data_IF_947663220251
#
_entry.id   IF_947663220251
#
_cell.length_a   1.000
_cell.length_b   1.000
_cell.length_c   1.000
_cell.angle_alpha   90.00
_cell.angle_beta   90.00
_cell.angle_gamma   90.00
#
_symmetry.space_group_name_H-M   'P 1'
#
loop_
_entity.id
_entity.type
_entity.pdbx_description
1 polymer ?
#
# COMPACT_ATOMS: atom_id res chain seq x y z
N UNK A 1 18.35 3.06 9.11
CA UNK A 1 18.96 2.08 7.98
C UNK A 1 19.86 2.51 7.43
N UNK A 2 20.62 2.28 6.95
CA UNK A 2 21.92 2.34 6.04
C UNK A 2 21.47 2.59 4.73
N UNK A 3 20.67 0.94 4.67
CA UNK A 3 19.81 1.12 3.05
C UNK A 3 18.53 0.29 3.19
N UNK A 4 17.62 0.89 2.34
CA UNK A 4 16.41 0.82 1.90
C UNK A 4 15.97 -1.10 2.05
N UNK A 5 17.19 -2.16 1.61
CA UNK A 5 16.99 -3.48 1.54
C UNK A 5 17.40 -4.03 3.13
N UNK A 6 17.84 -3.37 4.46
CA UNK A 6 17.86 -3.65 5.53
C UNK A 6 16.61 -3.56 6.34
N UNK A 7 15.11 -3.09 5.37
CA UNK A 7 13.91 -2.63 5.71
C UNK A 7 13.49 -4.12 6.11
N UNK A 8 12.78 -4.67 7.45
CA UNK A 8 12.00 -5.99 7.14
C UNK A 8 10.57 -5.03 7.93
N UNK A 9 9.69 -5.42 7.13
CA UNK A 9 8.32 -4.65 7.02
C UNK A 9 7.10 -5.83 8.06
N UNK A 10 6.92 -5.48 8.85
CA UNK A 10 5.63 -5.67 9.53
C UNK A 10 4.13 -5.16 9.04
N UNK A 11 3.31 -5.62 8.00
CA UNK A 11 1.95 -4.66 7.97
C UNK A 11 0.74 -4.99 8.92
N UNK A 12 0.30 -4.10 8.96
CA UNK A 12 -0.56 -4.39 10.17
C UNK A 12 -2.02 -3.50 10.01
N UNK A 13 -3.41 -3.73 10.38
CA UNK A 13 -4.46 -3.21 10.39
C UNK A 13 -4.88 -2.35 11.95
N UNK A 14 -4.81 -1.29 12.61
CA UNK A 14 -4.73 -1.20 13.62
C UNK A 14 -5.46 -2.05 14.54
N UNK A 15 -7.11 -2.06 14.41
CA UNK A 15 -7.84 -2.88 14.85
C UNK A 15 -7.53 -4.25 15.44
N UNK A 16 -7.26 -5.33 13.82
CA UNK A 16 -7.25 -6.35 14.04
C UNK A 16 -5.69 -6.66 15.04
N UNK A 17 -4.69 -6.08 14.71
CA UNK A 17 -3.48 -5.89 15.07
C UNK A 17 -3.72 -5.91 17.00
N UNK A 18 -5.06 -5.96 17.63
CA UNK A 18 -4.78 -5.41 19.01
C UNK A 18 -6.58 -6.16 19.57
N UNK A 19 -6.88 -6.24 19.15
CA UNK A 19 -8.95 -6.23 19.04
C UNK A 19 -9.13 -7.81 19.61
N UNK A 20 -8.69 -8.45 19.38
CA UNK A 20 -9.03 -9.89 20.38
C UNK A 20 -8.19 -9.75 21.99
N UNK A 21 -9.30 -10.51 22.55
CA UNK A 21 -8.73 -10.49 24.02
C UNK A 21 -7.17 -10.96 24.11
N UNK A 22 -6.96 -11.62 23.77
CA UNK A 22 -5.37 -12.82 24.10
C UNK A 22 -4.47 -11.60 23.33
N UNK A 23 -4.73 -10.36 23.06
CA UNK A 23 -3.54 -9.04 23.00
C UNK A 23 -3.29 -8.44 23.93
N UNK A 24 -4.73 -8.76 25.38
CA UNK A 24 -4.13 -8.28 26.81
C UNK A 24 -4.08 -6.95 26.57
N UNK A 25 -4.20 -5.92 25.16
CA UNK A 25 -4.24 -4.89 24.99
C UNK A 25 -5.44 -3.49 25.78
N UNK A 26 -4.88 -2.66 26.98
CA UNK A 26 -5.85 -1.21 27.38
C UNK A 26 -6.23 -0.37 26.13
N UNK A 27 -5.83 -0.50 25.05
CA UNK A 27 -6.66 -0.06 24.17
C UNK A 27 -6.76 -0.63 22.36
N UNK A 28 -7.74 -1.85 23.05
CA UNK A 28 -7.76 -2.91 21.76
C UNK A 28 -8.48 -2.14 20.75
N UNK A 29 -7.91 -1.99 19.16
CA UNK A 29 -8.04 -2.35 17.67
C UNK A 29 -7.62 -0.48 18.26
N UNK A 30 -7.04 0.51 18.97
CA UNK A 30 -6.75 1.79 18.92
C UNK A 30 -5.59 2.34 18.42
N UNK A 31 -5.05 3.73 17.98
CA UNK A 31 -3.56 3.65 18.09
C UNK A 31 -3.17 3.40 19.89
N UNK A 32 -3.26 3.82 20.73
CA UNK A 32 -2.60 3.58 21.72
C UNK A 32 -2.62 2.11 22.01
N UNK A 33 -2.49 1.53 21.38
CA UNK A 33 -2.31 -0.63 21.31
C UNK A 33 -0.95 -0.43 20.83
N UNK A 34 -0.03 0.43 20.30
CA UNK A 34 1.09 0.93 19.88
C UNK A 34 2.33 1.32 20.47
N UNK A 35 1.79 1.85 21.79
CA UNK A 35 2.17 2.51 22.84
C UNK A 35 2.56 1.42 24.05
N UNK A 36 1.94 0.36 23.94
CA UNK A 36 2.38 -0.48 25.18
C UNK A 36 3.41 -1.39 25.08
N UNK A 37 4.19 -1.64 25.81
CA UNK A 37 5.19 -2.13 25.89
C UNK A 37 5.31 -3.42 25.53
N UNK A 38 4.89 -4.12 25.51
CA UNK A 38 4.38 -5.89 25.75
C UNK A 38 3.98 -6.03 23.94
N UNK A 39 2.75 -5.03 23.14
CA UNK A 39 2.80 -4.50 21.96
C UNK A 39 4.49 -4.17 20.90
N UNK A 40 4.68 -3.79 21.55
CA UNK A 40 6.58 -2.65 20.98
C UNK A 40 7.45 -4.33 21.40
N UNK A 41 7.22 -4.74 22.33
CA UNK A 41 8.34 -6.36 22.34
C UNK A 41 7.57 -7.13 21.71
N UNK A 42 6.49 -7.58 21.32
CA UNK A 42 6.28 -8.47 20.23
C UNK A 42 6.93 -8.09 18.90
N UNK A 43 6.76 -7.20 18.42
CA UNK A 43 6.96 -6.66 17.06
C UNK A 43 8.60 -6.73 17.34
N UNK A 44 9.26 -6.19 18.31
CA UNK A 44 10.73 -6.30 18.48
C UNK A 44 11.21 -8.03 18.38
N UNK A 45 10.93 -8.54 18.35
CA UNK A 45 10.77 -10.23 18.61
C UNK A 45 10.24 -10.65 17.64
N UNK A 46 10.03 -10.27 16.61
CA UNK A 46 9.69 -10.77 15.18
C UNK A 46 11.10 -10.37 14.72
N UNK A 47 11.73 -8.87 15.01
CA UNK A 47 12.72 -9.04 14.09
C UNK A 47 12.61 -7.77 13.55
N UNK A 48 11.25 -6.88 13.16
CA UNK A 48 10.86 -6.29 12.69
C UNK A 48 11.48 -4.99 12.85
N UNK A 49 11.72 -3.97 12.03
CA UNK A 49 12.19 -2.35 11.92
C UNK A 49 11.34 -1.54 11.14
N UNK A 50 10.45 -1.89 10.87
CA UNK A 50 9.21 -1.21 10.15
C UNK A 50 7.77 -1.90 10.13
N UNK A 51 6.75 -0.67 10.61
CA UNK A 51 5.88 -0.82 10.68
C UNK A 51 5.31 -0.62 9.24
N UNK A 52 4.28 -1.17 8.62
CA UNK A 52 3.59 -1.09 7.74
C UNK A 52 1.96 -0.59 7.77
N UNK A 53 1.56 0.45 8.32
CA UNK A 53 -0.25 0.44 8.53
C UNK A 53 -0.93 0.91 7.42
N UNK A 54 -1.98 -0.39 7.68
CA UNK A 54 -3.26 0.52 6.70
C UNK A 54 -3.44 1.25 6.07
N UNK A 55 -4.45 2.06 5.43
CA UNK A 55 -4.70 3.39 5.57
C UNK A 55 -5.11 3.88 6.90
N UNK A 56 -4.89 4.60 7.24
CA UNK A 56 -5.50 5.35 8.37
C UNK A 56 -5.39 6.99 8.98
N UNK A 57 -5.70 7.64 7.40
CA UNK A 57 -6.36 8.69 7.51
C UNK A 57 -8.28 8.70 7.51
N UNK A 58 -8.91 9.41 7.78
CA UNK A 58 -10.22 9.58 7.54
C UNK A 58 -10.95 8.68 6.20
N UNK A 59 -11.83 7.82 6.70
CA UNK A 59 -12.52 7.13 5.76
C UNK A 59 -13.62 7.40 6.02
N UNK A 60 -14.54 6.63 4.93
CA UNK A 60 -16.13 7.10 4.74
C UNK A 60 -17.05 6.16 5.33
N UNK A 61 -16.72 4.74 5.21
CA UNK A 61 -17.32 3.49 5.59
C UNK A 61 -17.83 3.34 7.06
N UNK A 62 -16.85 3.84 8.13
CA UNK A 62 -16.64 3.92 9.19
C UNK A 62 -18.07 5.39 10.49
N UNK A 63 -18.33 4.91 10.80
CA UNK A 63 -19.68 5.56 11.60
C UNK A 63 -19.13 6.42 13.15
N UNK A 64 -18.01 6.72 12.95
CA UNK A 64 -17.24 7.73 13.87
C UNK A 64 -17.89 7.87 15.48
N UNK A 65 -19.51 8.06 14.82
CA UNK A 65 -20.49 8.81 16.57
C UNK A 65 -21.16 7.43 17.01
N UNK A 66 -20.67 6.46 16.39
CA UNK A 66 -21.28 5.10 16.85
C UNK A 66 -19.74 4.58 17.05
N UNK A 67 -19.07 4.83 18.06
CA UNK A 67 -17.65 3.70 18.10
C UNK A 67 -17.93 2.66 18.77
N UNK A 68 -19.18 2.70 19.79
CA UNK A 68 -19.55 1.27 20.39
C UNK A 68 -19.65 0.28 19.42
N UNK A 69 -20.41 0.52 17.99
CA UNK A 69 -20.93 -0.61 16.94
C UNK A 69 -19.52 -1.21 16.49
N UNK A 70 -19.44 -2.91 16.13
CA UNK A 70 -18.47 -3.27 15.92
C UNK A 70 -18.09 -2.74 14.21
N UNK A 71 -17.34 -2.30 13.73
CA UNK A 71 -17.11 -1.45 12.37
C UNK A 71 -16.10 -2.19 12.09
N UNK A 72 -15.81 -2.48 10.58
CA UNK A 72 -14.35 -3.15 10.06
C UNK A 72 -14.54 -2.65 8.83
N UNK A 73 -13.05 -2.03 8.60
CA UNK A 73 -12.89 -1.26 7.14
C UNK A 73 -11.46 -1.39 7.50
N UNK A 74 -11.11 -1.62 6.00
CA UNK A 74 -9.09 -1.65 5.81
C UNK A 74 -9.07 0.03 5.34
N UNK A 75 -9.47 0.87 4.81
CA UNK A 75 -9.48 1.98 5.07
C UNK A 75 -9.13 2.50 3.63
N UNK A 76 -9.57 1.68 2.43
CA UNK A 76 -9.34 1.93 1.05
C UNK A 76 -10.46 2.68 0.52
N UNK A 77 -11.21 3.46 1.46
CA UNK A 77 -12.60 4.64 0.83
C UNK A 77 -12.36 5.74 1.19
N UNK A 78 -11.20 6.70 1.31
CA UNK A 78 -10.60 7.76 1.13
C UNK A 78 -11.33 8.60 1.68
N UNK A 79 -11.50 9.65 2.66
CA UNK A 79 -12.76 10.56 2.60
C UNK A 79 -11.59 11.73 2.90
N UNK A 80 -10.88 12.12 3.86
CA UNK A 80 -10.39 13.10 4.09
C UNK A 80 -8.53 12.72 4.28
N UNK A 81 -8.01 12.58 3.47
CA UNK A 81 -6.39 12.48 3.36
C UNK A 81 -5.47 13.11 4.30
N UNK A 82 -5.89 13.75 4.63
CA UNK A 82 -4.60 14.87 5.66
C UNK A 82 -5.16 14.34 7.39
N UNK A 83 -6.30 13.81 7.61
CA UNK A 83 -7.09 13.72 9.19
C UNK A 83 -6.69 12.41 9.53
N UNK A 84 -6.21 11.95 10.31
CA UNK A 84 -6.21 10.47 10.93
C UNK A 84 -7.62 9.78 11.44
N UNK A 85 -7.67 8.46 11.28
CA UNK A 85 -9.07 8.15 11.75
C UNK A 85 -9.47 8.01 12.57
N UNK A 86 -10.74 8.80 12.89
CA UNK A 86 -10.64 9.26 14.53
C UNK A 86 -11.45 7.96 15.13
N UNK A 87 -11.89 6.49 14.45
CA UNK A 87 -12.59 5.39 15.27
C UNK A 87 -11.12 4.69 15.30
N UNK A 88 -9.66 5.15 15.32
CA UNK A 88 -8.83 4.28 16.11
C UNK A 88 -8.56 5.09 17.05
N UNK A 89 -8.76 6.36 17.60
CA UNK A 89 -8.78 7.21 18.90
C UNK A 89 -9.71 6.48 19.81
N UNK A 90 -8.70 7.00 20.81
CA UNK A 90 -10.15 6.94 22.73
C UNK A 90 -11.29 7.73 22.12
N UNK A 91 -11.02 9.02 21.72
CA UNK A 91 -12.55 9.98 21.63
C UNK A 91 -12.14 10.47 20.06
N UNK A 92 -13.19 9.77 18.95
CA UNK A 92 -13.53 10.14 17.81
C UNK A 92 -14.12 11.63 17.68
N UNK A 93 -14.93 11.86 19.12
CA UNK A 93 -15.52 13.28 19.14
C UNK A 93 -14.91 14.56 19.40
N UNK A 94 -13.58 14.22 20.01
CA UNK A 94 -12.57 15.48 19.87
C UNK A 94 -11.53 15.54 19.04
N UNK A 95 -11.37 16.18 17.95
CA UNK A 95 -10.26 16.54 16.86
C UNK A 95 -9.05 15.91 17.40
N UNK A 96 -8.37 17.01 18.20
CA UNK A 96 -7.11 16.47 18.82
C UNK A 96 -6.88 15.71 19.68
N UNK A 97 -7.52 14.26 19.80
CA UNK A 97 -7.05 13.12 20.60
C UNK A 97 -6.86 12.84 19.35
N UNK A 98 -7.49 12.36 17.77
CA UNK A 98 -6.62 11.39 17.21
C UNK A 98 -5.44 11.96 16.26
N UNK A 99 -5.53 13.27 16.66
CA UNK A 99 -4.06 13.75 15.88
C UNK A 99 -2.86 13.48 17.27
N UNK A 100 -3.22 14.05 18.04
CA UNK A 100 -2.10 13.42 20.01
C UNK A 100 -1.87 12.03 19.51
N UNK A 101 -3.15 10.93 19.77
CA UNK A 101 -2.48 9.95 19.52
C UNK A 101 -2.10 8.92 18.28
N UNK A 102 -2.75 9.24 17.06
CA UNK A 102 -1.22 8.86 16.40
C UNK A 102 0.24 9.52 16.16
N UNK A 103 0.20 10.97 16.79
CA UNK A 103 1.81 11.12 17.41
C UNK A 103 2.24 10.66 18.33
N UNK A 104 1.56 9.96 19.64
CA UNK A 104 2.26 9.59 20.40
C UNK A 104 2.25 7.99 20.09
N UNK A 105 1.29 7.15 18.98
CA UNK A 105 1.56 6.03 18.87
C UNK A 105 2.89 6.03 17.67
N UNK A 106 3.34 6.85 16.78
CA UNK A 106 4.55 6.99 16.18
C UNK A 106 5.83 7.09 17.08
N UNK A 107 5.62 8.25 18.14
CA UNK A 107 6.83 8.54 19.11
C UNK A 107 7.02 7.10 19.93
N UNK A 108 6.68 6.32 20.15
CA UNK A 108 6.22 5.05 20.70
C UNK A 108 7.53 4.33 20.06
N UNK A 109 7.00 4.20 18.71
CA UNK A 109 7.45 2.61 17.69
C UNK A 109 8.65 3.67 17.72
N UNK A 110 9.16 5.27 17.29
CA UNK A 110 10.49 5.61 16.88
C UNK A 110 11.06 5.36 17.82
N UNK A 111 11.51 5.15 19.39
CA UNK A 111 11.88 5.38 20.79
C UNK A 111 12.30 3.79 20.64
N UNK A 112 11.80 2.58 20.26
CA UNK A 112 11.55 1.48 19.78
C UNK A 112 12.37 0.87 18.67
N UNK A 113 13.16 2.19 17.98
CA UNK A 113 13.26 1.78 16.81
C UNK A 113 13.05 1.21 15.78
N UNK A 114 11.64 1.44 15.66
CA UNK A 114 10.48 1.18 14.32
C UNK A 114 10.34 1.96 13.81
N UNK A 115 10.22 2.08 12.31
CA UNK A 115 9.81 2.87 11.48
C UNK A 115 8.57 2.81 11.11
N UNK A 116 7.73 3.70 11.26
CA UNK A 116 6.37 3.78 10.38
C UNK A 116 6.18 4.43 8.88
N UNK A 117 5.37 3.21 8.29
CA UNK A 117 5.17 3.63 6.79
C UNK A 117 3.47 3.34 6.88
N UNK A 118 3.36 4.56 6.08
CA UNK A 118 1.87 5.00 6.02
C UNK A 118 1.56 4.42 4.70
N UNK A 119 0.30 3.71 4.58
CA UNK A 119 -0.21 3.10 3.03
C UNK A 119 -1.57 4.30 3.06
N UNK A 120 -1.22 4.80 1.65
CA UNK A 120 -1.72 6.10 1.09
C UNK A 120 -2.51 5.63 -0.16
N UNK A 121 -3.92 5.98 -0.41
CA UNK A 121 -4.84 5.90 -1.33
C UNK A 121 -5.01 7.21 -2.16
N UNK A 122 -4.18 7.44 -2.43
CA UNK A 122 -4.04 8.92 -3.77
C UNK A 122 -5.22 8.04 -5.00
N UNK A 123 -4.86 6.99 -5.54
CA UNK A 123 -5.10 6.48 -7.15
C UNK A 123 -7.22 7.16 -6.98
N UNK A 124 -7.70 6.63 -5.92
CA UNK A 124 -8.98 6.73 -6.19
C UNK A 124 -9.70 7.94 -4.95
N UNK A 125 -11.00 8.19 -5.01
CA UNK A 125 -11.67 8.53 -3.45
C UNK A 125 -12.80 7.30 -3.48
N UNK A 126 -13.55 7.64 -2.46
CA UNK A 126 -14.65 6.85 -2.04
C UNK A 126 -15.95 6.86 -2.97
N UNK A 127 -16.53 8.22 -3.21
CA UNK A 127 -17.73 8.95 -3.80
C UNK A 127 -16.91 9.76 -4.21
N UNK A 128 -17.32 9.99 -5.99
CA UNK A 128 -16.78 11.59 -6.90
C UNK A 128 -17.83 12.78 -6.56
N UNK A 129 -19.27 12.72 -6.68
CA UNK A 129 -20.23 13.38 -6.22
C UNK A 129 -19.94 14.06 -4.63
N UNK A 130 -19.57 13.37 -3.98
CA UNK A 130 -19.29 13.94 -2.71
C UNK A 130 -17.82 14.33 -2.18
N UNK A 131 -17.26 14.23 -3.05
CA UNK A 131 -15.76 14.22 -2.84
C UNK A 131 -15.15 16.14 -2.26
N UNK A 132 -14.18 16.42 -1.88
CA UNK A 132 -13.68 17.42 -1.67
C UNK A 132 -13.06 17.85 -2.71
N UNK A 133 -12.38 17.16 -3.67
CA UNK A 133 -12.29 17.44 -5.33
C UNK A 133 -13.26 18.04 -6.03
N UNK A 134 -13.91 17.16 -6.06
CA UNK A 134 -15.32 17.24 -7.00
C UNK A 134 -15.78 18.72 -6.25
N UNK A 135 -16.43 18.99 -4.77
CA UNK A 135 -17.07 20.44 -4.39
C UNK A 135 -15.98 21.13 -4.76
N UNK A 136 -14.39 21.20 -4.76
CA UNK A 136 -13.34 22.12 -4.77
C UNK A 136 -13.29 22.36 -6.79
N UNK A 137 -13.39 22.00 -7.53
CA UNK A 137 -12.95 22.00 -8.90
C UNK A 137 -13.94 20.68 -9.76
N UNK A 138 -15.18 21.00 -10.05
CA UNK A 138 -15.57 19.89 -10.85
C UNK A 138 -14.77 19.15 -12.20
N UNK A 139 -14.63 17.89 -11.87
CA UNK A 139 -13.90 16.98 -12.85
C UNK A 139 -12.42 17.32 -13.33
N UNK A 140 -12.03 17.96 -12.39
CA UNK A 140 -10.51 18.60 -12.69
C UNK A 140 -9.14 17.19 -12.23
N UNK A 141 -9.80 16.72 -10.75
CA UNK A 141 -9.13 15.69 -10.56
C UNK A 141 -9.45 14.16 -10.82
N UNK A 142 -10.19 13.81 -11.76
CA UNK A 142 -10.37 12.76 -12.05
C UNK A 142 -9.99 12.43 -13.41
N UNK A 143 -9.54 11.47 -14.10
CA UNK A 143 -9.68 10.89 -15.13
C UNK A 143 -10.96 10.56 -15.87
N UNK A 144 -11.42 10.59 -17.07
CA UNK A 144 -12.21 10.63 -18.02
C UNK A 144 -11.87 9.69 -19.58
N UNK A 145 -12.29 9.14 -19.73
CA UNK A 145 -12.28 8.31 -20.61
C UNK A 145 -12.74 8.85 -21.72
N UNK A 146 -11.84 8.58 -23.07
CA UNK A 146 -12.27 9.23 -24.23
C UNK A 146 -14.07 8.81 -24.75
N UNK A 147 -14.23 9.99 -25.65
CA UNK A 147 -15.68 9.50 -26.66
C UNK A 147 -15.35 7.99 -26.95
N UNK A 148 -16.36 7.09 -26.87
CA UNK A 148 -16.62 5.92 -27.56
C UNK A 148 -15.96 4.74 -26.74
N UNK A 149 -14.91 4.90 -25.54
CA UNK A 149 -14.39 3.98 -24.71
C UNK A 149 -14.84 3.75 -23.24
N UNK A 150 -15.93 2.87 -22.88
CA UNK A 150 -16.06 2.35 -21.77
C UNK A 150 -14.97 2.86 -20.87
N UNK A 151 -15.84 3.13 -19.40
CA UNK A 151 -14.73 3.09 -18.27
C UNK A 151 -13.55 1.50 -17.99
N UNK A 152 -12.58 1.47 -17.79
CA UNK A 152 -12.19 0.45 -17.56
C UNK A 152 -12.72 -0.99 -16.76
N UNK A 153 -13.10 -2.06 -16.57
CA UNK A 153 -13.79 -2.41 -15.92
C UNK A 153 -15.75 -2.89 -15.74
N UNK A 154 -16.30 -1.69 -16.54
CA UNK A 154 -17.88 -1.79 -16.81
C UNK A 154 -18.00 -1.60 -18.26
N UNK A 155 -18.87 -2.57 -18.72
CA UNK A 155 -18.67 -3.23 -19.94
C UNK A 155 -20.52 -2.13 -20.06
N UNK A 156 -20.16 -1.73 -20.90
CA UNK A 156 -21.69 -0.84 -21.10
C UNK A 156 -21.96 0.97 -20.91
N UNK A 157 -20.58 1.23 -20.25
CA UNK A 157 -20.42 3.21 -20.12
C UNK A 157 -19.94 3.73 -21.46
N UNK A 158 -20.77 4.90 -21.72
CA UNK A 158 -20.66 5.67 -22.87
C UNK A 158 -19.06 6.28 -22.67
N UNK A 159 -18.45 6.45 -23.49
CA UNK A 159 -17.17 7.56 -23.35
C UNK A 159 -17.31 8.96 -22.98
N UNK A 160 -16.72 9.50 -22.19
CA UNK A 160 -16.58 10.52 -21.72
C UNK A 160 -16.89 10.56 -19.97
N UNK A 161 -17.36 9.14 -19.55
CA UNK A 161 -17.52 9.01 -18.24
C UNK A 161 -16.37 8.88 -17.92
N UNK A 162 -16.19 8.79 -16.03
CA UNK A 162 -15.02 8.52 -15.08
C UNK A 162 -14.38 7.22 -15.62
N UNK A 163 -13.27 7.43 -15.63
CA UNK A 163 -12.57 6.76 -15.49
C UNK A 163 -12.00 5.67 -14.72
N UNK A 164 -12.00 4.30 -14.68
CA UNK A 164 -11.94 3.36 -13.26
C UNK A 164 -10.93 2.38 -13.43
N UNK A 165 -9.65 2.67 -13.25
CA UNK A 165 -8.53 1.71 -13.31
C UNK A 165 -8.50 1.30 -11.75
N UNK A 166 -8.95 1.95 -10.83
CA UNK A 166 -9.14 1.48 -9.23
C UNK A 166 -9.73 0.06 -8.82
N UNK A 167 -11.14 -0.08 -9.93
CA UNK A 167 -12.07 -0.87 -9.71
C UNK A 167 -13.08 -0.03 -8.64
N UNK A 168 -12.89 0.95 -8.23
CA UNK A 168 -13.66 1.53 -6.92
C UNK A 168 -14.39 2.60 -7.84
N UNK A 169 -14.71 2.67 -9.00
CA UNK A 169 -15.39 3.67 -9.80
C UNK A 169 -14.94 4.94 -10.30
N UNK A 170 -13.43 5.29 -9.91
CA UNK A 170 -12.98 6.04 -10.18
C UNK A 170 -11.45 5.93 -10.23
N UNK A 171 -10.69 7.09 -10.96
CA UNK A 171 -9.57 7.13 -10.52
C UNK A 171 -9.19 8.80 -11.34
N UNK A 172 -7.99 8.79 -10.26
CA UNK A 172 -7.47 10.34 -10.04
C UNK A 172 -6.58 10.62 -11.01
N UNK A 173 -6.67 11.78 -11.76
CA UNK A 173 -5.58 12.48 -12.72
C UNK A 173 -4.14 13.10 -11.73
N UNK A 174 -3.21 12.29 -11.79
CA UNK A 174 -1.78 12.30 -10.62
C UNK A 174 -0.72 13.37 -11.84
N UNK A 175 -1.18 13.57 -13.03
CA UNK A 175 -0.65 14.08 -13.99
C UNK A 175 -0.84 15.21 -13.99
N UNK A 176 -2.29 15.79 -13.60
CA UNK A 176 -2.94 17.19 -13.12
C UNK A 176 -2.04 18.11 -12.21
N UNK A 177 -1.48 19.27 -13.00
CA UNK A 177 -0.96 20.15 -11.64
C UNK A 177 -1.40 20.41 -10.17
N UNK A 178 -3.15 20.68 -9.99
CA UNK A 178 -3.33 20.42 -8.36
C UNK A 178 -3.57 19.25 -8.13
N UNK A 179 -3.66 18.18 -8.89
CA UNK A 179 -4.24 16.56 -8.17
C UNK A 179 -2.31 16.25 -7.64
N UNK A 180 -1.38 16.71 -8.77
CA UNK A 180 0.46 16.74 -8.54
C UNK A 180 0.46 17.16 -6.92
N UNK A 181 0.32 18.81 -6.94
CA UNK A 181 -0.03 19.40 -5.80
C UNK A 181 -0.24 18.86 -4.95
N UNK A 182 -1.31 18.41 -5.10
CA UNK A 182 -1.92 17.96 -3.49
C UNK A 182 -1.43 16.94 -2.69
N UNK A 183 -1.25 15.62 -3.64
CA UNK A 183 -0.25 14.79 -3.30
C UNK A 183 1.50 14.81 -2.99
N UNK A 184 1.75 15.78 -3.47
CA UNK A 184 3.15 16.78 -2.58
C UNK A 184 3.14 16.95 -1.40
N UNK A 185 1.88 18.27 -1.20
CA UNK A 185 1.90 18.64 -0.29
C UNK A 185 1.09 17.86 1.10
N UNK A 186 0.51 16.94 0.29
CA UNK A 186 -0.09 15.52 1.91
C UNK A 186 1.01 14.78 2.09
N UNK A 187 1.84 14.10 0.90
CA UNK A 187 3.05 13.65 1.75
C UNK A 187 4.01 13.97 2.92
N UNK A 188 4.33 15.05 2.45
CA UNK A 188 5.10 16.39 3.01
C UNK A 188 4.27 16.86 4.72
N UNK A 189 3.47 16.72 4.37
CA UNK A 189 2.12 17.16 5.77
C UNK A 189 2.33 16.03 6.48
N UNK A 190 2.06 14.97 6.11
CA UNK A 190 2.60 13.20 7.15
C UNK A 190 3.79 13.24 7.70
N UNK A 191 4.66 13.32 6.53
CA UNK A 191 6.29 13.45 7.41
C UNK A 191 6.30 14.41 8.14
N UNK A 192 6.03 15.66 7.96
CA UNK A 192 6.34 16.83 8.76
C UNK A 192 5.83 17.30 9.93
N UNK A 193 4.40 16.84 9.95
CA UNK A 193 3.33 16.61 10.81
C UNK A 193 3.78 15.95 12.11
N UNK A 194 3.62 14.44 11.57
CA UNK A 194 3.67 13.12 12.21
C UNK A 194 4.94 12.39 12.09
N UNK A 195 5.99 13.14 11.31
CA UNK A 195 6.99 12.24 11.58
C UNK A 195 7.30 10.53 10.78
N UNK A 196 5.85 10.59 9.70
CA UNK A 196 6.31 9.39 8.83
C UNK A 196 7.41 9.23 8.22
N UNK A 197 7.88 7.87 7.89
CA UNK A 197 9.29 7.33 7.50
C UNK A 197 8.85 6.36 6.11
N UNK A 198 8.05 6.55 6.05
CA UNK A 198 7.93 6.01 4.31
C UNK A 198 6.13 6.17 3.96
N UNK A 199 6.59 5.07 2.44
CA UNK A 199 5.17 5.64 2.39
C UNK A 199 5.00 4.39 1.18
N UNK A 200 3.74 3.65 1.47
CA UNK A 200 3.16 2.55 0.52
C UNK A 200 2.07 2.91 -0.59
N UNK A 201 2.37 2.86 -1.73
CA UNK A 201 1.21 3.60 -2.47
C UNK A 201 0.18 2.39 -2.82
N UNK A 202 -0.97 2.72 -2.67
CA UNK A 202 -1.68 1.69 -3.76
C UNK A 202 -1.73 1.92 -4.64
N UNK A 203 -2.42 1.22 -5.62
CA UNK A 203 -2.37 0.89 -6.67
C UNK A 203 -1.77 2.25 -7.38
N UNK A 204 -0.28 2.34 -7.33
CA UNK A 204 1.07 2.76 -7.22
C UNK A 204 0.88 3.34 -9.25
N UNK A 205 0.88 2.21 -10.01
CA UNK A 205 0.90 1.81 -11.00
C UNK A 205 -0.47 2.99 -11.88
N UNK A 206 -1.89 3.98 -11.26
CA UNK A 206 -2.33 4.27 -11.90
C UNK A 206 -1.95 5.66 -11.85
N UNK A 207 -0.64 6.17 -11.21
CA UNK A 207 0.05 7.62 -10.71
C UNK A 207 1.35 7.23 -12.25
N UNK A 208 1.27 8.52 -12.45
CA UNK A 208 1.68 9.28 -13.44
C UNK A 208 3.66 9.11 -13.03
N UNK A 209 4.64 8.48 -13.97
CA UNK A 209 5.80 8.41 -13.46
C UNK A 209 6.81 9.94 -12.59
N UNK A 210 5.96 11.01 -13.41
CA UNK A 210 6.57 12.30 -13.37
C UNK A 210 6.44 12.75 -11.41
N UNK A 211 4.91 12.42 -11.29
CA UNK A 211 4.33 12.59 -10.05
C UNK A 211 5.00 12.19 -9.30
N UNK A 212 5.34 10.71 -8.98
CA UNK A 212 6.06 9.94 -8.65
C UNK A 212 7.25 10.34 -8.54
N UNK A 213 8.25 10.61 -9.19
CA UNK A 213 9.72 10.91 -9.32
C UNK A 213 9.38 12.61 -8.42
N UNK A 214 8.57 13.67 -8.62
CA UNK A 214 8.61 14.70 -8.19
C UNK A 214 7.89 14.51 -6.55
N UNK A 215 7.11 13.69 -5.90
CA UNK A 215 7.01 13.15 -4.64
C UNK A 215 8.51 12.85 -3.97
N UNK A 216 9.24 11.91 -4.52
CA UNK A 216 10.67 11.21 -3.96
C UNK A 216 11.55 12.86 -3.95
N UNK A 217 11.89 13.50 -4.81
CA UNK A 217 12.83 14.26 -5.13
C UNK A 217 12.06 15.68 -3.75
N UNK A 218 10.68 15.47 -2.90
CA UNK A 218 10.28 16.32 -2.23
C UNK A 218 10.66 15.74 -0.81
N UNK A 219 10.65 14.33 -0.72
CA UNK A 219 10.64 13.32 0.41
C UNK A 219 12.50 13.96 0.82
N UNK A 220 13.02 13.78 -0.48
CA UNK A 220 14.41 13.43 0.04
C UNK A 220 14.94 14.83 0.22
N UNK A 221 14.48 16.20 0.35
CA UNK A 221 15.02 17.81 0.62
C UNK A 221 14.40 17.31 2.03
N UNK A 222 13.98 16.79 2.65
CA UNK A 222 13.16 16.44 4.10
C UNK A 222 14.52 15.42 4.67
N UNK A 223 14.08 14.47 4.18
CA UNK A 223 15.03 13.02 4.93
C UNK A 223 14.87 12.19 3.66
N UNK A 224 16.52 11.80 2.95
CA UNK A 224 16.54 10.48 1.91
C UNK A 224 16.43 9.59 2.34
N UNK A 225 16.11 9.26 3.88
CA UNK A 225 15.83 8.09 4.07
C UNK A 225 14.59 7.41 4.07
N UNK A 226 13.09 8.18 3.71
CA UNK A 226 12.62 7.78 3.88
C UNK A 226 11.69 6.99 2.59
N UNK A 227 11.05 6.19 3.04
CA UNK A 227 10.74 4.84 2.07
C UNK A 227 9.56 5.14 1.16
N UNK A 228 10.09 4.83 0.14
CA UNK A 228 8.29 5.27 -1.09
C UNK A 228 8.94 3.33 -1.89
N UNK A 229 7.62 3.01 -2.05
CA UNK A 229 6.93 2.03 -2.35
C UNK A 229 5.83 1.54 -2.88
N UNK A 230 4.93 0.83 -3.86
CA UNK A 230 4.10 0.73 -4.15
C UNK A 230 3.29 -0.69 -4.72
N UNK A 231 1.95 -0.79 -5.45
CA UNK A 231 1.94 -1.86 -6.33
C UNK A 231 1.52 -1.03 -7.68
N UNK A 232 2.95 -1.71 -8.55
CA UNK A 232 3.06 -1.11 -9.77
C UNK A 232 2.09 -2.06 -10.58
N UNK A 233 0.67 -2.21 -10.64
CA UNK A 233 -0.04 -2.15 -11.59
C UNK A 233 -1.62 -1.30 -11.15
N UNK A 234 -2.87 -1.67 -11.60
CA UNK A 234 -3.73 -1.19 -11.72
C UNK A 234 -4.75 -2.18 -11.71
N UNK A 235 -5.95 -2.31 -10.93
CA UNK A 235 -6.82 -2.95 -11.34
C UNK A 235 -7.73 -3.05 -12.97
N UNK A 236 -7.39 -2.12 -13.25
CA UNK A 236 -7.81 -1.79 -15.22
C UNK A 236 -6.89 -1.04 -15.60
N UNK A 237 -7.53 -0.25 -17.28
CA UNK A 237 -6.48 -0.12 -17.57
C UNK A 237 -6.55 2.07 -17.63
N UNK A 238 -5.15 2.55 -16.74
CA UNK A 238 -5.42 3.45 -16.87
C UNK A 238 -6.24 4.77 -17.80
N UNK A 239 -6.87 5.83 -17.52
CA UNK A 239 -7.17 6.23 -18.96
C UNK A 239 -5.76 7.53 -19.44
N UNK A 240 -4.97 7.18 -19.50
CA UNK A 240 -3.43 8.07 -20.01
C UNK A 240 -3.13 6.86 -20.39
N UNK A 241 -1.66 7.22 -21.25
CA UNK A 241 -0.74 6.42 -21.94
C UNK A 241 0.03 5.47 -20.71
N UNK A 242 -0.07 4.44 -20.84
CA UNK A 242 0.56 3.08 -20.38
C UNK A 242 1.79 3.62 -20.01
N UNK A 243 3.13 4.17 -21.12
CA UNK A 243 4.09 4.52 -20.83
C UNK A 243 4.18 5.83 -19.78
N UNK A 244 3.39 6.37 -19.57
CA UNK A 244 3.59 7.20 -18.54
C UNK A 244 2.94 6.75 -17.25
N UNK A 245 2.78 5.77 -16.83
CA UNK A 245 2.09 4.99 -15.48
C UNK A 245 3.11 4.44 -14.54
N UNK A 246 3.33 4.87 -13.72
CA UNK A 246 3.92 4.22 -12.48
C UNK A 246 3.96 2.40 -12.27
N UNK A 247 4.09 1.58 -13.65
CA UNK A 247 3.68 0.50 -13.79
C UNK A 247 5.02 -0.46 -13.00
N UNK A 248 5.07 -1.50 -12.68
CA UNK A 248 6.21 -2.33 -12.05
C UNK A 248 7.50 -2.22 -12.97
N UNK A 249 6.46 -2.34 -14.65
CA UNK A 249 7.62 -3.00 -15.71
C UNK A 249 8.05 -1.55 -15.97
N UNK A 250 8.06 -0.29 -15.53
CA UNK A 250 8.69 1.25 -15.59
C UNK A 250 9.31 1.49 -14.09
N UNK A 251 9.57 1.02 -12.56
CA UNK A 251 10.28 0.99 -11.46
C UNK A 251 11.46 1.75 -12.47
N UNK A 252 12.30 1.01 -12.95
CA UNK A 252 13.83 1.40 -13.31
C UNK A 252 13.63 2.94 -13.59
N UNK A 253 12.58 3.60 -13.81
CA UNK A 253 12.79 5.10 -14.17
C UNK A 253 11.91 5.86 -12.90
N UNK A 254 11.80 5.23 -11.98
CA UNK A 254 11.86 5.83 -11.12
C UNK A 254 12.86 5.70 -9.29
N UNK A 255 14.01 6.28 -10.12
CA UNK A 255 14.84 5.86 -8.94
C UNK A 255 14.62 6.35 -7.17
N UNK A 256 14.66 5.32 -6.53
CA UNK A 256 14.37 5.24 -4.98
C UNK A 256 13.02 5.30 -4.64
N UNK A 257 12.31 4.70 -5.62
CA UNK A 257 10.88 3.96 -5.55
C UNK A 257 11.02 2.69 -5.69
N UNK A 258 10.42 1.84 -4.97
CA UNK A 258 10.40 0.27 -5.40
C UNK A 258 8.92 0.02 -5.34
N UNK A 259 8.96 -1.21 -5.88
CA UNK A 259 7.63 -1.89 -6.28
C UNK A 259 7.36 -3.56 -5.98
N UNK A 260 6.06 -3.50 -5.62
CA UNK A 260 5.86 -5.57 -4.87
C UNK A 260 6.13 -6.38 -6.19
N UNK A 261 6.71 -7.05 -5.73
CA UNK A 261 7.07 -8.30 -6.40
C UNK A 261 6.25 -9.78 -6.27
N UNK A 262 5.18 -9.51 -6.96
CA UNK A 262 4.39 -10.76 -7.27
C UNK A 262 4.72 -11.80 -8.21
N UNK A 263 5.71 -12.02 -8.83
CA UNK A 263 6.87 -12.74 -9.03
C UNK A 263 7.28 -13.76 -7.74
N UNK A 264 7.64 -13.21 -7.03
CA UNK A 264 8.20 -13.89 -6.43
C UNK A 264 7.44 -14.55 -4.98
N UNK A 265 6.35 -13.49 -4.86
CA UNK A 265 4.76 -14.05 -4.01
C UNK A 265 4.35 -15.16 -4.30
N UNK A 266 3.91 -15.56 -5.59
CA UNK A 266 3.51 -16.34 -6.01
C UNK A 266 4.15 -17.65 -6.70
N UNK A 267 5.26 -17.45 -6.87
CA UNK A 267 6.03 -18.45 -6.95
C UNK A 267 6.45 -19.00 -5.54
N UNK A 268 6.46 -18.67 -4.54
CA UNK A 268 6.34 -18.93 -3.15
C UNK A 268 5.11 -19.96 -2.88
N UNK A 269 3.96 -19.50 -2.99
CA UNK A 269 2.70 -19.73 -2.25
C UNK A 269 1.92 -20.47 -3.25
N UNK A 270 1.58 -20.05 -4.37
CA UNK A 270 1.29 -20.52 -5.79
C UNK A 270 0.57 -18.82 -6.23
N UNK A 271 0.08 -18.87 -7.14
CA UNK A 271 -0.57 -17.92 -8.27
C UNK A 271 -1.97 -17.01 -7.36
N UNK A 272 -2.03 -15.73 -6.99
CA UNK A 272 -3.15 -15.30 -7.00
C UNK A 272 -4.53 -15.02 -7.20
N UNK A 273 -4.89 -16.32 -8.93
CA UNK A 273 -5.73 -15.91 -9.46
C UNK A 273 -6.74 -17.03 -8.97
N UNK A 274 -5.81 -18.15 -8.17
CA UNK A 274 -6.44 -19.65 -7.56
C UNK A 274 -5.45 -20.42 -6.36
N UNK A 275 -6.60 -19.89 -5.03
CA UNK A 275 -5.85 -20.46 -3.92
C UNK A 275 -5.87 -22.13 -3.65
N UNK A 276 -6.09 -22.88 -4.76
CA UNK A 276 -5.85 -24.22 -4.46
C UNK A 276 -4.45 -24.68 -5.34
N UNK A 277 -3.90 -23.60 -6.19
CA UNK A 277 -2.67 -24.16 -6.47
C UNK A 277 -1.77 -23.43 -5.71
N UNK A 278 -0.55 -24.55 -4.93
CA UNK A 278 0.30 -24.91 -4.65
C UNK A 278 1.43 -24.43 -5.44
N UNK A 279 2.56 -23.82 -4.79
CA UNK A 279 3.85 -23.54 -5.58
C UNK A 279 5.65 -23.88 -4.95
N UNK A 280 6.33 -23.47 -4.83
CA UNK A 280 7.51 -23.70 -4.22
C UNK A 280 7.59 -23.99 -2.90
N UNK A 281 7.03 -23.82 -1.67
CA UNK A 281 6.66 -23.83 -0.61
C UNK A 281 6.77 -25.33 -0.35
N UNK A 282 5.58 -25.93 -1.25
CA UNK A 282 4.62 -27.07 -1.32
C UNK A 282 6.15 -28.09 -2.33
N UNK A 283 7.27 -27.94 -2.49
CA UNK A 283 7.81 -28.49 -3.30
C UNK A 283 7.57 -28.75 -4.40
N UNK A 284 6.98 -27.83 -5.62
CA UNK A 284 6.38 -27.87 -6.89
C UNK A 284 7.71 -27.39 -7.50
N UNK A 285 8.55 -28.15 -8.35
CA UNK A 285 9.44 -27.79 -9.57
C UNK A 285 8.36 -26.55 -10.57
N UNK A 286 9.22 -25.38 -11.02
CA UNK A 286 9.14 -24.86 -12.20
C UNK A 286 8.83 -23.53 -11.56
N UNK A 287 9.13 -23.47 -10.63
CA UNK A 287 9.10 -21.90 -9.83
C UNK A 287 10.71 -21.33 -9.60
N UNK A 288 11.63 -22.10 -9.60
CA UNK A 288 12.89 -22.03 -9.54
C UNK A 288 13.43 -20.44 -9.69
N UNK A 289 12.86 -20.34 -11.18
CA UNK A 289 13.67 -18.66 -11.63
C UNK A 289 12.92 -17.72 -11.28
N UNK A 290 11.96 -17.68 -11.06
CA UNK A 290 11.19 -16.63 -10.21
C UNK A 290 11.53 -16.57 -8.86
N UNK A 291 11.43 -17.23 -7.88
CA UNK A 291 12.46 -17.25 -6.63
C UNK A 291 13.60 -16.48 -6.55
N UNK A 292 14.56 -17.22 -7.89
CA UNK A 292 16.00 -16.28 -8.35
C UNK A 292 15.54 -15.14 -8.81
N UNK A 293 14.60 -14.81 -9.50
CA UNK A 293 14.65 -13.59 -9.73
C UNK A 293 14.68 -12.55 -8.40
N UNK A 294 13.33 -12.78 -7.65
CA UNK A 294 12.99 -12.26 -5.96
C UNK A 294 14.46 -12.10 -5.38
N UNK A 295 15.36 -13.34 -5.37
CA UNK A 295 16.17 -13.48 -4.54
C UNK A 295 17.78 -12.14 -4.77
N UNK A 296 17.64 -11.95 -6.25
CA UNK A 296 18.36 -10.93 -6.79
C UNK A 296 17.57 -9.58 -6.88
N UNK A 297 16.72 -9.43 -6.13
CA UNK A 297 16.05 -8.35 -6.16
C UNK A 297 15.61 -7.32 -7.42
N UNK A 298 14.88 -8.29 -8.61
CA UNK A 298 13.88 -7.82 -9.81
C UNK A 298 14.96 -7.00 -10.97
N UNK A 299 16.30 -7.42 -10.37
CA UNK A 299 17.76 -6.48 -11.47
C UNK A 299 17.79 -7.89 -12.82
N UNK A 300 18.58 -7.39 -13.85
CA UNK A 300 19.44 -8.38 -14.67
C UNK A 300 20.26 -9.19 -14.29
N UNK A 301 20.42 -10.71 -14.36
CA UNK A 301 21.53 -11.34 -13.76
C UNK A 301 21.37 -12.69 -14.08
N UNK A 302 22.72 -12.88 -14.60
CA UNK A 302 23.30 -14.10 -15.57
C UNK A 302 22.76 -15.44 -15.00
N UNK A 303 22.26 -15.52 -13.78
CA UNK A 303 21.87 -16.61 -13.13
C UNK A 303 20.12 -17.05 -13.06
N UNK A 304 19.84 -16.01 -13.28
CA UNK A 304 18.37 -16.09 -14.07
C UNK A 304 18.09 -15.96 -15.47
N UNK A 305 17.51 -17.07 -15.89
CA UNK A 305 16.36 -17.53 -16.99
C UNK A 305 15.22 -16.83 -16.86
N UNK A 306 15.17 -15.36 -17.43
CA UNK A 306 14.00 -14.65 -17.81
C UNK A 306 12.97 -14.76 -18.78
N UNK A 307 12.84 -15.91 -19.20
CA UNK A 307 12.13 -16.87 -19.97
C UNK A 307 10.95 -17.69 -19.19
N UNK A 308 11.51 -18.03 -18.06
CA UNK A 308 10.99 -19.39 -17.11
C UNK A 308 10.47 -17.63 -15.72
N UNK A 309 10.36 -17.06 -15.45
CA UNK A 309 10.11 -16.17 -14.64
C UNK A 309 8.37 -15.88 -14.73
N UNK A 310 7.72 -16.10 -13.79
CA UNK A 310 6.30 -15.94 -14.17
C UNK A 310 6.05 -14.32 -14.10
N UNK A 311 4.80 -13.45 -15.22
CA UNK A 311 5.27 -12.49 -15.28
C UNK A 311 5.19 -10.96 -15.78
N UNK A 312 6.90 -11.20 -15.60
CA UNK A 312 7.82 -10.09 -16.02
C UNK A 312 8.72 -11.07 -17.22
N UNK A 313 8.66 -10.72 -18.14
CA UNK A 313 9.95 -11.02 -19.06
C UNK A 313 11.48 -10.32 -19.24
N UNK A 314 11.41 -9.34 -18.82
CA UNK A 314 12.47 -8.44 -18.57
C UNK A 314 12.67 -7.99 -16.86
N UNK A 315 14.19 -8.03 -16.49
CA UNK A 315 14.21 -7.29 -15.19
C UNK A 315 13.63 -6.02 -15.26
N UNK A 316 12.89 -5.65 -14.44
CA UNK A 316 12.17 -4.26 -13.71
C UNK A 316 12.56 -2.99 -12.94
N UNK A 317 13.87 -3.73 -12.02
CA UNK A 317 14.43 -2.93 -11.38
C UNK A 317 15.61 -2.29 -11.33
N UNK A 318 16.17 -1.29 -11.64
CA UNK A 318 17.42 -0.71 -11.59
C UNK A 318 18.94 -1.08 -10.96
N UNK A 319 17.80 -1.35 -9.38
CA UNK A 319 18.65 -1.80 -8.02
C UNK A 319 17.81 -2.51 -7.30
N UNK A 320 18.55 -3.70 -6.04
CA UNK A 320 17.95 -4.63 -5.34
C UNK A 320 16.82 -3.94 -4.69
N UNK A 321 17.24 -2.31 -4.10
CA UNK A 321 16.36 -1.51 -3.06
C UNK A 321 15.00 -1.40 -4.05
N UNK A 322 15.00 -1.40 -4.94
CA UNK A 322 13.33 -1.20 -5.94
C UNK A 322 12.40 -2.61 -5.42
N UNK A 323 12.75 -3.55 -5.18
CA UNK A 323 12.21 -5.11 -5.26
C UNK A 323 11.48 -4.52 -3.79
N UNK A 324 10.22 -5.16 -3.90
CA UNK A 324 10.10 -5.19 -2.33
C UNK A 324 9.66 -6.88 -2.68
N UNK A 325 10.53 -7.57 -1.67
CA UNK A 325 10.17 -8.90 -1.68
C UNK A 325 8.72 -9.39 0.12
N UNK A 326 7.90 -9.91 -0.88
CA UNK A 326 6.79 -10.30 0.25
C UNK A 326 6.23 -11.98 -0.30
N UNK A 327 5.84 -12.74 0.84
CA UNK A 327 5.28 -14.10 0.65
C UNK A 327 3.49 -13.57 0.74
N UNK A 328 2.91 -12.96 2.02
CA UNK A 328 1.49 -12.56 2.02
C UNK A 328 1.73 -10.75 2.49
N UNK A 329 -0.06 -10.05 2.44
CA UNK A 329 -0.12 -9.12 3.08
C UNK A 329 -1.65 -8.69 3.28
N UNK A 330 -2.07 -7.80 3.28
CA UNK A 330 -3.61 -7.86 4.09
C UNK A 330 -4.57 -8.05 2.29
N UNK A 331 -4.00 -8.14 1.39
CA UNK A 331 -4.94 -8.45 -0.12
C UNK A 331 -4.61 -10.26 -0.69
N UNK A 332 -5.08 -10.90 0.14
CA UNK A 332 -5.31 -12.12 0.17
C UNK A 332 -5.29 -12.61 1.18
N UNK A 333 -5.29 -14.04 1.30
CA UNK A 333 -4.79 -15.09 2.30
C UNK A 333 -3.45 -15.14 3.01
N UNK A 334 -3.72 -15.27 4.56
CA UNK A 334 -2.43 -15.40 5.61
C UNK A 334 -1.60 -16.53 4.67
N UNK A 335 -0.21 -16.62 4.84
CA UNK A 335 0.57 -18.12 4.26
C UNK A 335 0.29 -18.86 4.63
N UNK A 336 -0.38 -19.20 6.61
CA UNK A 336 -1.07 -20.20 6.82
C UNK A 336 -2.03 -20.78 6.13
N UNK A 337 -3.09 -19.60 5.82
CA UNK A 337 -4.51 -20.03 5.03
C UNK A 337 -4.60 -20.62 3.59
N UNK A 338 -3.51 -20.23 3.01
CA UNK A 338 -3.23 -20.03 1.83
C UNK A 338 -2.42 -21.76 1.91
N UNK A 339 -1.38 -22.37 2.57
CA UNK A 339 -0.63 -23.40 2.32
C UNK A 339 -1.79 -24.61 3.22
N UNK A 340 -2.76 -24.07 3.61
CA UNK A 340 -3.86 -25.10 4.24
C UNK A 340 -4.63 -25.33 3.15
N UNK A 341 -5.05 -24.48 2.49
CA UNK A 341 -5.80 -24.79 1.25
C UNK A 341 -5.33 -25.17 0.08
N UNK A 342 -3.90 -24.76 0.06
CA UNK A 342 -3.61 -25.67 -1.39
C UNK A 342 -2.83 -26.74 -1.22
N UNK A 343 -2.57 -27.51 0.05
CA UNK A 343 -1.97 -28.90 0.25
C UNK A 343 -2.80 -29.39 1.02
N UNK A 344 -3.33 -30.07 0.99
CA UNK A 344 -4.53 -31.23 1.34
C UNK A 344 -3.71 -31.89 2.03
N UNK A 345 -3.94 -31.54 3.79
CA UNK A 345 -3.81 -32.84 4.87
C UNK A 345 -2.40 -32.07 5.50
N UNK A 346 -1.74 -30.92 5.28
CA UNK A 346 -0.71 -30.25 6.13
C UNK A 346 -1.19 -29.76 7.15
N UNK A 347 -0.40 -30.38 8.80
CA UNK A 347 -0.32 -30.17 10.00
C UNK A 347 -0.43 -28.92 10.27
N UNK A 348 -0.47 -28.58 11.72
CA UNK A 348 -0.63 -26.98 11.63
C UNK A 348 1.71 -27.10 12.42
#
# INVERSE_FOLDING_TARGET
LENASDMVVYEMHHRDFSIHPSSKSRYPGKFLALTEPHNIWYLKTLGVNAVQILPSYDYFTVDESQPEKPQYNWGYDPLNYNVPEGSYSTDARTPEVRIREFKQMVQALHDAGIRVILDVVYNHCMNIDGSNFQLTYPDYYYRKTAPGQGASGDIGTTGGDYANASGCGNETASERPLMRRFMLESVRYWVEEYHIDGFRFDLMGIHDIETMNLIRKELDKIDPSITIYGEGWAAGSPAIDYNLCAMKAHTYRMPGIGAFADEMRDALRGPFSDDTQSAYLAGKAGHEESVKFGIVGGIAHNGVDMSKVNYSKAAWAAQPSQHVSYVSCHDDMSLVDRLRTSIPGISD
#
